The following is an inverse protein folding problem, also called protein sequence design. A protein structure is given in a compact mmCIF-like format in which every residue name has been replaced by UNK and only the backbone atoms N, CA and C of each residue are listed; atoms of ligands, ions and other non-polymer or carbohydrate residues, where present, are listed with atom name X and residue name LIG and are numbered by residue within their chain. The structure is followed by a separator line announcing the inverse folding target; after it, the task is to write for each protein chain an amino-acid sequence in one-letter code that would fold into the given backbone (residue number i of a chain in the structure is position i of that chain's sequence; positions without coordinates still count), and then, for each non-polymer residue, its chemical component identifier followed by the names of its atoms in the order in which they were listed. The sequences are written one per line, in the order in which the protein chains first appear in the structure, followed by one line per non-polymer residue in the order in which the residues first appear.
data_IF_524897793941
#
_entry.id   IF_524897793941
#
_cell.length_a   1.000
_cell.length_b   1.000
_cell.length_c   1.000
_cell.angle_alpha   90.00
_cell.angle_beta   90.00
_cell.angle_gamma   90.00
#
_symmetry.space_group_name_H-M   'P 1'
#
loop_
_entity.id
_entity.type
_entity.pdbx_description
1 polymer ?
#
# COMPACT_ATOMS: atom_id res chain seq x y z
N UNK A 1 61.49 37.53 -16.07
CA UNK A 1 60.15 36.82 -15.20
C UNK A 1 59.22 37.40 -14.42
N UNK A 2 57.93 37.27 -14.18
CA UNK A 2 57.08 37.32 -13.47
C UNK A 2 55.26 37.35 -13.75
N UNK A 3 54.26 37.65 -13.15
CA UNK A 3 53.26 37.89 -13.13
C UNK A 3 52.25 36.54 -12.42
N UNK A 4 51.55 36.49 -11.93
CA UNK A 4 50.02 35.70 -11.57
C UNK A 4 49.82 34.48 -11.08
N UNK A 5 49.23 34.34 -10.09
CA UNK A 5 48.53 34.28 -9.16
C UNK A 5 46.97 33.53 -9.49
N UNK A 6 46.98 32.51 -8.30
CA UNK A 6 45.38 32.27 -8.04
C UNK A 6 45.63 30.77 -6.96
N UNK A 7 45.81 30.55 -5.72
CA UNK A 7 45.15 31.60 -4.64
C UNK A 7 43.07 31.42 -4.27
N UNK A 8 42.49 30.64 -3.65
CA UNK A 8 41.52 30.41 -3.13
C UNK A 8 41.15 28.70 -2.24
N UNK A 9 41.70 29.01 -1.05
CA UNK A 9 41.48 28.28 -0.07
C UNK A 9 39.82 28.81 1.19
N UNK A 10 38.68 28.16 0.38
CA UNK A 10 37.53 28.63 1.48
C UNK A 10 38.00 28.20 2.38
N UNK A 11 38.36 28.84 4.15
CA UNK A 11 37.79 28.48 4.70
C UNK A 11 36.74 28.61 5.67
N UNK A 12 36.06 27.69 5.65
CA UNK A 12 34.56 27.60 6.52
C UNK A 12 34.32 27.81 7.89
N UNK A 13 34.31 29.12 8.10
CA UNK A 13 33.96 29.66 9.38
C UNK A 13 33.35 28.13 10.36
N UNK A 14 34.14 28.09 11.31
CA UNK A 14 34.10 27.67 12.70
C UNK A 14 32.89 27.44 13.19
N UNK A 15 31.95 26.63 13.05
CA UNK A 15 31.09 26.59 14.36
C UNK A 15 31.02 27.16 15.80
N UNK A 16 30.12 27.93 16.21
CA UNK A 16 30.49 28.72 17.29
C UNK A 16 30.19 27.61 18.56
N UNK A 17 30.62 27.67 19.34
CA UNK A 17 30.17 26.85 20.72
C UNK A 17 28.98 26.85 20.83
N UNK A 18 28.16 27.70 21.09
CA UNK A 18 26.86 28.13 21.11
C UNK A 18 25.67 27.57 20.28
N UNK A 19 26.32 27.14 19.05
CA UNK A 19 25.70 26.41 18.22
C UNK A 19 25.77 24.96 18.45
N UNK A 20 27.32 24.62 18.84
CA UNK A 20 26.92 23.37 19.13
C UNK A 20 26.35 23.02 20.68
N UNK A 21 25.99 23.60 21.23
CA UNK A 21 25.22 23.52 22.30
C UNK A 21 24.06 23.39 21.80
N UNK A 22 23.38 24.33 21.29
CA UNK A 22 22.20 24.51 20.49
C UNK A 22 21.71 23.02 19.42
N UNK A 23 22.33 22.58 18.89
CA UNK A 23 22.35 21.71 18.48
C UNK A 23 22.48 20.21 18.98
N UNK A 24 23.37 19.92 20.23
CA UNK A 24 23.52 18.77 20.92
C UNK A 24 21.60 18.91 21.90
N UNK A 25 21.18 20.15 22.10
CA UNK A 25 20.15 19.64 22.51
C UNK A 25 19.05 19.83 21.64
N UNK A 26 19.32 19.81 20.70
CA UNK A 26 17.81 19.64 19.79
C UNK A 26 18.00 18.11 19.67
N UNK A 27 19.06 17.48 19.15
CA UNK A 27 19.48 15.96 19.03
C UNK A 27 18.82 15.12 20.54
N UNK A 28 19.43 15.85 21.97
CA UNK A 28 18.87 15.44 23.21
C UNK A 28 17.37 15.36 22.62
N UNK A 29 16.92 16.63 22.31
CA UNK A 29 14.89 16.41 22.23
C UNK A 29 14.46 15.78 21.34
N UNK A 30 14.82 15.78 20.19
CA UNK A 30 14.71 14.65 19.04
C UNK A 30 14.75 13.41 19.36
N UNK A 31 15.78 12.73 20.46
CA UNK A 31 15.86 11.42 20.85
C UNK A 31 15.14 11.02 21.80
N UNK A 32 14.54 12.06 22.83
CA UNK A 32 13.78 11.42 24.23
C UNK A 32 12.42 10.90 23.57
N UNK A 33 11.46 11.38 22.74
CA UNK A 33 10.78 11.26 22.02
C UNK A 33 10.25 10.65 20.81
N UNK A 34 11.58 9.95 20.55
CA UNK A 34 11.53 8.61 19.55
C UNK A 34 11.65 7.46 20.06
N UNK A 35 11.05 6.16 19.31
CA UNK A 35 10.94 4.80 19.64
C UNK A 35 12.57 4.25 19.26
N UNK A 36 13.19 4.63 18.65
CA UNK A 36 14.12 4.12 18.04
C UNK A 36 15.52 5.38 18.88
N UNK A 37 15.83 5.18 20.12
CA UNK A 37 16.61 6.29 20.48
C UNK A 37 18.33 5.70 20.02
N UNK A 38 18.94 6.85 20.13
CA UNK A 38 20.31 6.81 19.37
C UNK A 38 21.64 6.41 21.04
N UNK A 39 22.77 5.89 21.05
CA UNK A 39 23.30 6.04 21.98
C UNK A 39 24.54 4.91 21.49
N UNK A 40 25.50 4.83 22.29
CA UNK A 40 26.67 3.78 22.18
C UNK A 40 26.27 2.17 22.22
N UNK A 41 26.92 1.23 21.65
CA UNK A 41 26.50 0.12 21.79
C UNK A 41 24.75 -0.60 21.43
N UNK A 42 23.81 0.60 21.37
CA UNK A 42 22.25 0.58 20.85
C UNK A 42 22.31 0.38 18.90
N UNK A 43 21.89 -0.58 18.35
CA UNK A 43 21.51 -0.45 17.06
C UNK A 43 20.88 1.15 16.65
N UNK A 44 21.42 1.40 15.88
CA UNK A 44 20.97 3.06 15.13
C UNK A 44 19.60 2.50 13.75
N UNK A 45 18.79 3.21 14.17
CA UNK A 45 17.90 2.55 13.10
C UNK A 45 17.20 3.94 12.20
N UNK A 46 17.72 4.96 13.01
CA UNK A 46 16.76 6.47 12.13
C UNK A 46 18.27 7.13 11.20
N UNK A 47 18.25 6.13 10.30
CA UNK A 47 19.18 5.83 8.55
C UNK A 47 18.45 6.82 7.37
N UNK A 48 17.08 6.36 7.37
CA UNK A 48 16.56 6.97 6.32
C UNK A 48 16.57 8.29 5.87
N UNK A 49 16.83 8.80 4.47
CA UNK A 49 16.44 10.09 4.07
C UNK A 49 15.21 10.13 3.69
N UNK A 50 14.60 11.65 3.30
CA UNK A 50 13.21 11.87 2.81
C UNK A 50 13.03 11.18 1.38
N UNK A 51 14.52 11.00 0.82
CA UNK A 51 14.41 10.53 -0.64
C UNK A 51 13.95 8.94 -1.15
N UNK A 52 14.69 8.22 -0.03
CA UNK A 52 14.57 7.02 0.15
C UNK A 52 13.63 6.31 1.35
N UNK A 53 12.44 6.89 1.73
CA UNK A 53 11.14 7.23 2.05
C UNK A 53 10.26 7.44 1.22
N UNK A 54 10.80 8.63 0.44
CA UNK A 54 9.61 8.39 -0.87
C UNK A 54 9.53 7.13 -1.67
N UNK A 55 10.98 6.15 -2.11
CA UNK A 55 10.98 5.19 -3.11
C UNK A 55 10.46 3.95 -1.83
N UNK A 56 10.21 3.70 -0.55
CA UNK A 56 9.01 3.47 0.22
C UNK A 56 8.19 3.15 0.26
N UNK A 57 7.40 4.70 0.13
CA UNK A 57 6.47 4.94 0.19
C UNK A 57 5.81 5.06 -1.29
N UNK A 58 6.71 4.70 -2.11
CA UNK A 58 6.15 4.52 -3.55
C UNK A 58 6.41 2.96 -3.73
N UNK A 59 6.86 1.73 -3.18
CA UNK A 59 6.89 0.71 -3.15
C UNK A 59 5.59 0.15 -1.96
N UNK A 60 5.27 0.84 -1.18
CA UNK A 60 3.84 0.36 -0.40
C UNK A 60 3.11 0.72 -1.14
N UNK A 61 2.45 1.88 -2.16
CA UNK A 61 1.23 2.37 -2.64
C UNK A 61 1.58 1.78 -4.07
N UNK A 62 2.39 1.65 -4.89
CA UNK A 62 2.56 1.20 -6.47
C UNK A 62 3.35 -0.44 -6.15
N UNK A 63 2.27 -1.42 -5.47
CA UNK A 63 1.75 -2.62 -5.34
C UNK A 63 1.47 -3.04 -6.03
N UNK A 64 0.42 -4.00 -5.37
CA UNK A 64 -0.70 -4.88 -6.18
C UNK A 64 -1.66 -3.80 -6.34
N UNK A 65 -2.29 -2.72 -5.62
CA UNK A 65 -3.32 -2.19 -6.42
C UNK A 65 -3.61 -1.58 -7.81
N UNK A 66 -2.58 -1.18 -8.45
CA UNK A 66 -2.27 -0.93 -9.68
C UNK A 66 -3.02 -1.70 -10.83
N UNK A 67 -3.22 -3.14 -10.24
CA UNK A 67 -3.54 -4.00 -11.42
C UNK A 67 -5.03 -4.64 -11.39
N UNK A 68 -5.95 -3.93 -10.70
CA UNK A 68 -7.08 -3.71 -10.34
C UNK A 68 -8.12 -2.47 -10.95
N UNK A 69 -7.26 -1.54 -10.96
CA UNK A 69 -7.62 0.05 -11.48
C UNK A 69 -8.13 -0.43 -13.31
N UNK A 70 -7.82 -1.23 -13.69
CA UNK A 70 -8.36 -0.86 -15.17
C UNK A 70 -9.46 -1.70 -15.30
N UNK A 71 -9.91 -2.61 -14.60
CA UNK A 71 -11.18 -3.41 -14.06
C UNK A 71 -12.36 -2.38 -13.51
N UNK A 72 -11.99 -2.00 -12.47
CA UNK A 72 -13.07 -0.26 -12.20
C UNK A 72 -13.03 0.37 -13.14
N UNK A 73 -12.54 0.89 -14.15
CA UNK A 73 -13.09 1.81 -15.29
C UNK A 73 -14.02 1.04 -15.92
N UNK A 74 -14.20 -0.49 -15.89
CA UNK A 74 -14.97 -0.55 -17.01
C UNK A 74 -16.57 -0.79 -16.14
N UNK A 75 -16.42 -0.77 -14.91
CA UNK A 75 -17.66 -0.26 -14.05
C UNK A 75 -18.07 0.73 -14.01
N UNK A 76 -17.02 2.07 -13.87
CA UNK A 76 -17.21 3.13 -13.86
C UNK A 76 -17.54 3.55 -14.77
N UNK A 77 -17.19 3.41 -16.22
CA UNK A 77 -16.74 4.25 -17.39
C UNK A 77 -15.59 4.97 -17.09
N UNK A 78 -14.68 5.57 -18.19
CA UNK A 78 -13.63 6.45 -18.92
C UNK A 78 -13.85 7.83 -17.78
N UNK A 79 -14.82 8.57 -17.38
CA UNK A 79 -14.56 9.72 -16.82
C UNK A 79 -14.95 9.95 -15.66
N UNK A 80 -16.18 8.52 -14.73
CA UNK A 80 -16.00 8.69 -13.39
C UNK A 80 -15.22 7.82 -12.88
N UNK A 81 -14.28 6.60 -13.56
CA UNK A 81 -13.23 6.14 -13.31
C UNK A 81 -11.70 6.99 -13.03
N UNK A 82 -11.95 8.12 -14.25
CA UNK A 82 -10.45 8.94 -13.47
C UNK A 82 -11.25 10.02 -12.54
N UNK A 83 -12.03 10.63 -12.51
CA UNK A 83 -12.06 11.15 -11.23
C UNK A 83 -12.24 10.30 -10.58
N UNK A 84 -12.50 9.21 -10.05
CA UNK A 84 -12.43 8.36 -8.87
C UNK A 84 -10.59 8.08 -8.28
N UNK A 85 -10.17 8.02 -9.64
CA UNK A 85 -8.24 7.79 -9.11
C UNK A 85 -7.61 8.55 -8.53
N UNK A 86 -8.12 10.18 -9.17
CA UNK A 86 -7.48 11.47 -8.70
C UNK A 86 -7.97 11.62 -7.56
N UNK A 87 -9.85 11.67 -7.12
CA UNK A 87 -10.11 11.80 -6.00
C UNK A 87 -9.24 10.86 -4.43
N UNK A 88 -9.31 9.95 -5.20
CA UNK A 88 -9.38 9.15 -3.81
C UNK A 88 -7.27 9.26 -3.52
N UNK A 89 -6.51 9.45 -4.71
CA UNK A 89 -5.26 9.39 -4.31
C UNK A 89 -4.53 11.10 -3.98
N UNK A 90 -5.39 11.70 -4.17
CA UNK A 90 -5.44 13.25 -3.75
C UNK A 90 -6.33 13.31 -2.37
N UNK A 91 -7.35 12.29 -1.48
CA UNK A 91 -7.83 12.30 -0.47
C UNK A 91 -6.86 11.28 0.43
N UNK A 92 -6.24 10.07 -0.02
CA UNK A 92 -5.20 9.55 0.74
C UNK A 92 -4.15 10.22 1.15
N UNK A 93 -3.53 10.96 -0.31
CA UNK A 93 -1.96 12.13 0.27
C UNK A 93 -2.47 12.70 1.08
N UNK A 94 -3.72 13.42 1.23
CA UNK A 94 -4.25 14.63 2.44
C UNK A 94 -4.50 13.78 3.61
N UNK A 95 -5.09 12.52 3.78
CA UNK A 95 -4.98 11.66 5.05
C UNK A 95 -3.78 11.67 5.34
N UNK A 96 -2.87 11.24 4.56
CA UNK A 96 -0.83 10.66 5.16
C UNK A 96 -0.69 12.02 5.76
N UNK A 97 -1.11 13.02 5.19
CA UNK A 97 -0.26 14.31 5.85
C UNK A 97 -0.66 14.74 6.96
N UNK A 98 -2.15 14.45 7.17
CA UNK A 98 -2.59 14.53 8.50
C UNK A 98 -2.31 13.63 9.29
N UNK A 99 -1.96 12.46 9.40
CA UNK A 99 -1.38 11.52 9.76
C UNK A 99 -0.08 11.65 10.64
N UNK A 100 1.01 12.46 9.73
CA UNK A 100 2.35 12.59 10.00
C UNK A 100 2.70 13.59 10.70
N UNK A 101 1.56 14.65 10.44
CA UNK A 101 1.79 16.27 11.46
C UNK A 101 1.33 15.27 12.40
N UNK A 102 0.14 14.92 12.76
CA UNK A 102 -0.08 14.48 13.47
C UNK A 102 0.74 13.48 14.67
N UNK A 103 1.76 12.55 14.03
CA UNK A 103 2.70 11.94 14.79
C UNK A 103 3.74 13.03 15.43
N UNK A 104 3.77 14.12 14.23
CA UNK A 104 5.53 14.97 14.82
C UNK A 104 5.08 16.12 15.43
N UNK A 105 3.25 16.39 15.91
CA UNK A 105 3.24 17.46 17.06
C UNK A 105 2.83 16.78 18.12
N UNK A 106 2.63 15.31 18.63
CA UNK A 106 2.22 14.53 19.53
C UNK A 106 3.21 13.43 19.92
N UNK A 107 4.19 13.83 21.54
CA UNK A 107 5.10 13.22 21.95
C UNK A 107 4.05 11.57 22.02
N UNK A 108 4.81 10.48 21.96
CA UNK A 108 4.85 9.02 21.91
C UNK A 108 3.63 8.79 20.88
N UNK A 109 2.95 9.33 19.74
CA UNK A 109 2.66 8.47 19.01
C UNK A 109 3.43 8.12 18.01
N UNK A 110 3.93 7.10 18.07
CA UNK A 110 4.78 6.11 16.96
C UNK A 110 4.08 5.15 16.11
N UNK A 111 2.87 4.81 16.61
CA UNK A 111 1.97 3.81 15.83
C UNK A 111 0.78 4.42 15.51
N UNK A 112 -0.48 3.74 14.43
CA UNK A 112 -1.38 4.47 13.99
C UNK A 112 -2.65 4.29 15.44
N UNK A 113 -1.72 3.04 16.05
CA UNK A 113 -2.91 2.66 17.42
C UNK A 113 -2.41 4.13 18.61
N UNK A 114 -1.37 4.51 18.65
CA UNK A 114 -0.93 5.22 19.54
C UNK A 114 -1.58 6.58 19.14
N UNK A 115 -1.85 6.96 18.00
CA UNK A 115 -2.63 8.22 17.64
C UNK A 115 -4.27 8.35 18.15
N UNK A 116 -4.60 6.05 18.00
CA UNK A 116 -6.07 6.37 18.03
C UNK A 116 -6.19 6.39 19.28
N UNK A 117 -5.05 6.37 20.46
CA UNK A 117 -5.08 5.79 21.88
C UNK A 117 -5.80 7.68 22.37
N UNK A 118 -5.00 8.33 21.71
CA UNK A 118 -4.43 9.58 21.69
C UNK A 118 -6.30 10.65 21.81
N UNK A 119 -6.78 9.98 20.51
CA UNK A 119 -8.10 10.46 20.68
C UNK A 119 -9.12 9.75 21.16
N UNK A 120 -9.18 8.59 21.29
CA UNK A 120 -10.47 7.64 21.14
C UNK A 120 -9.91 7.04 22.98
N UNK A 121 -8.65 6.65 23.14
CA UNK A 121 -8.53 6.31 24.33
C UNK A 121 -8.66 4.39 23.90
N UNK A 122 -7.89 3.54 25.33
CA UNK A 122 -8.00 2.01 24.52
C UNK A 122 -8.72 1.63 23.64
N UNK A 123 -9.80 1.66 23.72
CA UNK A 123 -11.05 0.77 23.13
C UNK A 123 -10.38 1.30 21.64
N UNK A 124 -10.44 2.38 21.15
CA UNK A 124 -10.44 2.64 19.67
C UNK A 124 -8.61 2.56 19.27
N UNK A 125 -7.79 2.33 19.94
CA UNK A 125 -6.45 2.48 20.17
C UNK A 125 -6.04 0.38 19.66
N UNK A 126 -7.42 -0.25 20.46
CA UNK A 126 -7.29 -1.90 20.15
C UNK A 126 -7.88 -1.96 18.95
N UNK A 127 -9.00 -1.65 18.85
CA UNK A 127 -9.76 -1.71 17.38
C UNK A 127 -8.53 -1.35 16.01
N UNK A 128 -8.30 0.12 16.41
CA UNK A 128 -7.35 0.39 15.28
C UNK A 128 -6.41 -0.21 15.06
N UNK A 129 -5.74 -1.15 15.68
CA UNK A 129 -4.68 -1.82 15.78
C UNK A 129 -4.94 -3.27 15.07
N UNK A 130 -6.01 -3.92 15.74
CA UNK A 130 -7.00 -4.98 15.11
C UNK A 130 -7.04 -4.71 13.32
N UNK A 131 -7.73 -3.62 12.87
CA UNK A 131 -7.82 -3.50 11.76
C UNK A 131 -6.78 -3.05 10.83
N UNK A 132 -5.86 -2.16 11.84
CA UNK A 132 -4.32 -2.53 11.06
C UNK A 132 -3.47 -3.79 10.22
N UNK A 133 -3.63 -4.87 11.38
CA UNK A 133 -3.11 -5.84 11.59
C UNK A 133 -4.17 -6.69 10.39
N UNK A 134 -5.13 -6.52 9.99
CA UNK A 134 -6.43 -7.11 9.39
C UNK A 134 -5.69 -6.53 7.90
N UNK A 135 -5.67 -5.61 7.89
CA UNK A 135 -5.49 -4.79 6.87
C UNK A 135 -4.02 -5.22 6.32
N UNK A 136 -3.02 -5.41 6.63
CA UNK A 136 -1.71 -6.10 6.15
C UNK A 136 -1.74 -7.60 6.36
N UNK A 137 -2.45 -8.44 6.81
CA UNK A 137 -2.78 -10.07 6.77
C UNK A 137 -3.63 -9.85 4.91
N UNK A 138 -4.84 -9.65 4.97
CA UNK A 138 -5.73 -9.33 3.49
C UNK A 138 -4.83 -9.03 2.43
N UNK A 139 -3.91 -7.98 2.51
CA UNK A 139 -2.87 -7.40 1.84
C UNK A 139 -1.63 -8.35 1.19
N UNK A 140 -1.31 -9.18 2.30
CA UNK A 140 -0.44 -10.16 1.86
C UNK A 140 -1.05 -11.37 1.25
N UNK A 141 -2.46 -11.60 1.59
CA UNK A 141 -3.10 -12.11 0.47
C UNK A 141 -3.28 -12.55 -0.36
N UNK A 142 -3.55 -10.91 -0.86
CA UNK A 142 -3.49 -10.09 -1.94
C UNK A 142 -2.64 -10.45 -2.83
N UNK A 143 -1.29 -10.15 -2.00
CA UNK A 143 -0.05 -10.45 -2.91
C UNK A 143 0.90 -11.94 -3.59
N UNK A 144 0.08 -12.81 -2.09
CA UNK A 144 0.33 -14.39 -2.93
C UNK A 144 -0.39 -14.45 -3.57
N UNK A 145 -1.37 -14.07 -3.98
CA UNK A 145 -2.10 -14.54 -4.83
C UNK A 145 -1.86 -13.94 -6.48
N UNK A 146 -1.20 -12.57 -6.14
CA UNK A 146 0.14 -11.94 -7.32
C UNK A 146 0.79 -12.80 -7.80
N UNK A 147 1.80 -13.36 -6.91
CA UNK A 147 2.74 -14.44 -6.74
C UNK A 147 2.72 -15.52 -7.07
N UNK A 148 1.12 -16.09 -7.03
CA UNK A 148 0.64 -17.69 -7.86
C UNK A 148 0.20 -17.11 -9.27
N UNK A 149 -0.54 -16.20 -9.35
CA UNK A 149 -0.91 -15.68 -10.80
C UNK A 149 0.48 -15.47 -12.18
N UNK A 150 1.20 -15.09 -11.14
CA UNK A 150 2.48 -15.27 -11.96
C UNK A 150 3.74 -16.75 -12.26
N UNK A 151 3.34 -17.61 -11.05
CA UNK A 151 3.38 -19.10 -11.39
C UNK A 151 2.85 -20.08 -12.06
N UNK A 152 1.70 -19.31 -12.40
CA UNK A 152 0.97 -20.15 -13.30
C UNK A 152 0.89 -19.46 -14.75
N UNK A 153 0.81 -18.23 -14.99
CA UNK A 153 1.19 -17.66 -16.19
C UNK A 153 2.52 -18.14 -16.70
N UNK A 154 3.15 -18.45 -16.18
CA UNK A 154 4.76 -18.99 -16.37
C UNK A 154 4.61 -20.32 -16.49
N UNK A 155 3.84 -20.90 -15.88
CA UNK A 155 4.07 -22.41 -16.19
C UNK A 155 2.86 -22.94 -17.52
N UNK A 156 2.27 -21.96 -17.25
CA UNK A 156 0.92 -22.63 -17.82
C UNK A 156 -0.12 -23.48 -17.47
N UNK A 157 -0.21 -23.25 -16.37
CA UNK A 157 -1.01 -23.26 -15.10
C UNK A 157 -0.51 -25.49 -15.00
N UNK A 158 0.61 -25.75 -14.03
CA UNK A 158 1.79 -26.90 -14.49
C UNK A 158 1.19 -27.69 -13.24
N UNK A 159 0.49 -26.87 -11.97
CA UNK A 159 0.40 -27.47 -10.99
C UNK A 159 -0.95 -26.26 -10.79
N UNK A 160 -1.88 -26.93 -9.65
CA UNK A 160 -3.34 -26.11 -9.01
C UNK A 160 -2.97 -25.56 -8.35
N UNK A 161 -3.65 -24.39 -8.75
CA UNK A 161 -3.05 -23.18 -8.02
C UNK A 161 -2.87 -22.88 -6.67
N UNK A 162 -3.97 -23.71 -5.65
CA UNK A 162 -3.78 -23.88 -4.73
C UNK A 162 -2.52 -23.99 -3.54
N UNK A 163 -1.64 -24.75 -4.53
CA UNK A 163 0.17 -25.23 -4.65
C UNK A 163 1.11 -24.14 -5.05
N UNK A 164 0.40 -22.90 -6.13
CA UNK A 164 1.36 -21.95 -6.14
C UNK A 164 0.96 -21.22 -5.36
N UNK A 165 0.06 -20.79 -4.53
CA UNK A 165 -0.49 -19.72 -3.63
C UNK A 165 0.39 -20.17 -2.05
N UNK A 166 0.50 -21.71 -1.96
CA UNK A 166 1.48 -22.12 -1.09
C UNK A 166 2.83 -21.86 -0.92
N UNK A 167 3.25 -22.05 -2.30
CA UNK A 167 4.82 -21.60 -2.87
C UNK A 167 5.34 -20.24 -2.38
N UNK A 168 3.99 -19.67 -3.22
CA UNK A 168 3.99 -18.14 -3.02
C UNK A 168 4.15 -17.62 -1.08
N UNK A 169 3.52 -17.88 -0.47
CA UNK A 169 3.34 -18.19 0.95
C UNK A 169 4.81 -18.54 1.66
N UNK A 170 5.81 -19.63 1.11
CA UNK A 170 6.74 -20.07 1.59
C UNK A 170 7.94 -18.56 1.44
N UNK A 171 7.44 -18.51 -0.15
CA UNK A 171 8.66 -17.66 -0.81
C UNK A 171 8.45 -16.13 0.15
N UNK A 172 7.00 -15.83 0.40
CA UNK A 172 6.85 -14.59 0.92
C UNK A 172 7.65 -14.31 2.43
N UNK A 173 7.02 -15.97 2.84
CA UNK A 173 7.59 -15.96 4.56
C UNK A 173 9.30 -15.49 4.82
N UNK A 174 10.08 -16.52 3.54
CA UNK A 174 11.60 -16.30 3.68
C UNK A 174 12.24 -15.00 3.43
N UNK A 175 11.33 -14.00 2.58
CA UNK A 175 11.79 -12.63 2.10
C UNK A 175 11.60 -11.53 3.90
N UNK A 176 9.61 -11.89 4.18
CA UNK A 176 9.65 -11.24 5.15
C UNK A 176 10.61 -11.65 6.72
N UNK A 177 11.01 -12.09 6.78
CA UNK A 177 12.12 -12.72 7.76
C UNK A 177 13.00 -11.88 7.97
N UNK A 178 13.53 -11.20 7.07
CA UNK A 178 14.71 -10.13 7.37
C UNK A 178 14.02 -9.28 8.39
N UNK A 179 14.70 -9.10 9.29
CA UNK A 179 14.46 -8.18 10.46
C UNK A 179 14.44 -6.76 10.24
N UNK A 180 15.83 -5.91 9.32
CA UNK A 180 15.96 -4.55 8.88
C UNK A 180 15.37 -4.15 8.15
N UNK A 181 15.07 -3.12 8.30
CA UNK A 181 14.09 -2.48 6.68
C UNK A 181 15.79 -1.75 6.05
N UNK A 182 16.50 -1.02 6.24
CA UNK A 182 17.90 -1.11 5.74
C UNK A 182 18.34 -1.63 4.80
N UNK A 183 18.32 -3.19 5.34
CA UNK A 183 18.54 -4.41 5.02
C UNK A 183 17.16 -4.85 3.66
N UNK A 184 16.26 -4.31 3.74
CA UNK A 184 14.77 -4.62 2.98
C UNK A 184 14.91 -3.06 1.46
N UNK A 185 15.62 -1.82 1.97
CA UNK A 185 15.61 -0.73 1.08
C UNK A 185 16.05 -1.04 -0.12
N UNK A 186 17.33 -2.36 -0.56
CA UNK A 186 17.19 -1.93 -1.82
C UNK A 186 16.56 -2.65 -2.49
N UNK A 187 16.07 -3.97 -1.61
CA UNK A 187 14.97 -4.90 -2.23
C UNK A 187 13.97 -3.81 -2.85
N UNK A 188 13.58 -2.72 -2.42
CA UNK A 188 12.58 -1.95 -2.38
C UNK A 188 12.78 -1.50 -3.68
N UNK A 189 13.72 -0.95 -3.51
CA UNK A 189 13.93 -0.53 -5.38
C UNK A 189 13.79 -1.88 -6.12
N UNK A 190 14.39 -3.07 -6.05
CA UNK A 190 14.44 -3.67 -7.57
C UNK A 190 13.33 -4.28 -7.45
N UNK A 191 12.11 -4.50 -6.23
CA UNK A 191 10.71 -4.70 -6.54
C UNK A 191 10.08 -3.71 -7.35
N UNK A 192 10.84 -2.04 -7.05
CA UNK A 192 9.66 -1.36 -7.40
C UNK A 192 9.92 -0.92 -9.53
N UNK A 193 11.07 -1.23 -9.39
CA UNK A 193 11.64 -1.28 -10.78
C UNK A 193 10.96 -2.44 -11.76
N UNK A 194 10.79 -3.61 -11.22
CA UNK A 194 10.47 -4.33 -11.39
C UNK A 194 8.93 -4.73 -11.44
N UNK A 195 8.20 -4.12 -10.70
CA UNK A 195 6.49 -3.84 -11.35
C UNK A 195 6.17 -2.80 -12.05
N UNK A 196 6.94 -1.77 -12.00
CA UNK A 196 7.03 -0.94 -13.22
C UNK A 196 7.19 -1.35 -14.10
N UNK A 197 8.42 -1.72 -14.39
CA UNK A 197 8.53 -2.29 -15.85
C UNK A 197 7.72 -3.12 -16.39
N UNK A 198 7.25 -4.44 -15.58
CA UNK A 198 6.02 -5.11 -15.89
C UNK A 198 5.15 -4.46 -16.40
N UNK A 199 4.04 -3.75 -15.54
CA UNK A 199 3.13 -2.80 -15.72
C UNK A 199 2.99 -2.13 -17.43
N UNK A 200 4.62 -1.18 -17.30
CA UNK A 200 5.18 -0.53 -18.19
C UNK A 200 4.64 -1.50 -20.06
N UNK A 201 5.56 -2.48 -19.62
CA UNK A 201 5.32 -3.73 -20.79
C UNK A 201 3.62 -3.87 -21.13
N UNK A 202 3.29 -4.15 -20.09
CA UNK A 202 1.81 -4.50 -20.18
C UNK A 202 1.18 -3.13 -21.37
N UNK A 203 1.05 -1.75 -20.64
CA UNK A 203 0.58 -0.50 -20.82
C UNK A 203 1.02 -0.21 -22.23
N UNK A 204 2.56 -0.37 -22.78
CA UNK A 204 2.40 -0.78 -24.18
C UNK A 204 1.85 -2.05 -25.24
N UNK A 205 2.01 -2.96 -24.23
CA UNK A 205 1.84 -4.18 -25.15
C UNK A 205 -0.17 -3.91 -25.57
N UNK A 206 -0.55 -3.39 -24.86
CA UNK A 206 -2.09 -3.51 -25.08
C UNK A 206 -2.43 -2.34 -26.74
N UNK A 207 -1.43 -1.55 -26.57
CA UNK A 207 -1.63 -0.62 -27.89
C UNK A 207 -1.01 -1.00 -28.97
N UNK A 208 -0.36 -2.39 -29.33
CA UNK A 208 0.55 -3.05 -30.01
C UNK A 208 -0.68 -4.49 -30.84
N UNK A 209 -1.90 -4.25 -30.03
CA UNK A 209 -2.71 -5.53 -30.78
C UNK A 209 -4.08 -4.74 -31.33
N UNK A 210 -4.07 -5.62 -32.85
CA UNK A 210 -5.94 -5.39 -33.01
C UNK A 210 -6.73 -5.59 -32.19
N UNK A 211 -6.51 -6.69 -31.11
CA UNK A 211 -7.93 -6.87 -30.53
C UNK A 211 -7.24 -7.56 -28.87
N UNK A 212 -8.41 -7.31 -28.25
CA UNK A 212 -7.87 -7.50 -26.97
C UNK A 212 -7.49 -8.78 -26.55
N UNK A 213 -6.58 -9.52 -25.69
CA UNK A 213 -6.27 -11.11 -25.43
C UNK A 213 -7.35 -12.00 -25.26
N UNK A 214 -8.42 -11.66 -24.59
CA UNK A 214 -9.45 -12.19 -23.79
C UNK A 214 -10.36 -12.10 -24.81
N UNK A 215 -10.43 -11.03 -25.47
CA UNK A 215 -11.94 -11.06 -26.71
C UNK A 215 -11.88 -12.08 -27.89
N UNK A 216 -12.95 -12.64 -28.49
CA UNK A 216 -13.15 -13.44 -29.65
C UNK A 216 -11.87 -12.83 -30.52
N UNK A 217 -11.00 -14.25 -30.74
CA UNK A 217 -9.74 -14.10 -31.67
C UNK A 217 -10.73 -13.94 -33.24
N UNK A 218 -11.76 -14.49 -33.48
CA UNK A 218 -12.49 -14.53 -34.62
C UNK A 218 -13.83 -13.77 -34.95
N UNK A 219 -14.25 -13.73 -35.62
CA UNK A 219 -15.30 -12.78 -35.73
C UNK A 219 -15.38 -10.83 -34.89
N UNK A 220 -16.88 -10.45 -35.32
CA UNK A 220 -17.24 -9.12 -34.78
C UNK A 220 -16.98 -9.62 -33.37
N UNK A 221 -16.09 -7.94 -32.22
CA UNK A 221 -15.96 -8.11 -31.14
C UNK A 221 -16.44 -6.78 -30.71
N UNK A 222 -16.67 -6.56 -29.51
CA UNK A 222 -16.86 -5.51 -28.91
C UNK A 222 -16.84 -4.79 -27.38
N UNK A 223 -15.50 -3.96 -27.43
CA UNK A 223 -15.18 -3.76 -25.90
C UNK A 223 -16.60 -2.87 -25.02
N UNK A 224 -17.02 -2.53 -25.23
CA UNK A 224 -18.03 -2.13 -24.28
C UNK A 224 -17.55 -0.77 -23.74
N UNK A 225 -16.37 -0.14 -24.20
CA UNK A 225 -16.11 1.10 -24.03
C UNK A 225 -17.16 2.18 -23.56
N UNK A 226 -17.16 2.96 -22.35
CA UNK A 226 -18.02 4.06 -22.35
C UNK A 226 -17.39 5.16 -21.79
N UNK A 227 -17.91 5.90 -21.75
CA UNK A 227 -17.47 7.38 -21.24
C UNK A 227 -18.11 7.42 -19.43
N UNK A 228 -19.41 7.16 -19.47
CA UNK A 228 -20.21 7.29 -18.34
C UNK A 228 -20.80 5.95 -18.03
N UNK A 229 -20.04 5.41 -17.04
CA UNK A 229 -20.82 3.70 -16.98
C UNK A 229 -22.32 3.94 -15.98
N UNK A 230 -23.18 2.79 -15.96
CA UNK A 230 -24.39 3.11 -15.11
C UNK A 230 -24.47 1.62 -14.58
N UNK A 231 -23.52 1.34 -13.68
CA UNK A 231 -23.64 0.25 -12.37
C UNK A 231 -24.44 0.11 -11.54
N UNK A 232 -24.90 -0.86 -11.20
CA UNK A 232 -25.58 -1.63 -9.72
C UNK A 232 -25.05 -0.98 -8.52
N UNK A 233 -25.16 -0.15 -7.56
CA UNK A 233 -24.84 0.08 -6.24
C UNK A 233 -23.58 -0.74 -6.02
N UNK A 234 -24.05 -1.95 -6.04
CA UNK A 234 -22.79 -2.99 -5.32
C UNK A 234 -21.80 -3.14 -6.06
N UNK A 235 -21.56 -3.17 -7.47
CA UNK A 235 -20.81 -3.02 -8.72
C UNK A 235 -20.01 -2.14 -8.53
N UNK A 236 -20.71 -0.39 -8.59
CA UNK A 236 -20.06 0.85 -8.54
C UNK A 236 -19.22 1.22 -7.59
N UNK A 237 -19.81 0.98 -6.16
CA UNK A 237 -18.95 0.71 -4.89
C UNK A 237 -17.51 -0.62 -4.88
N UNK A 238 -18.06 -1.14 -5.45
CA UNK A 238 -16.70 -2.66 -5.52
C UNK A 238 -15.88 -2.16 -6.29
N UNK A 239 -16.18 -1.16 -7.41
CA UNK A 239 -15.10 -0.86 -8.15
C UNK A 239 -14.64 0.68 -7.86
N UNK A 240 -15.15 1.41 -7.04
CA UNK A 240 -14.45 2.88 -6.09
C UNK A 240 -13.87 2.07 -5.44
N UNK A 241 -13.94 1.07 -4.61
CA UNK A 241 -13.13 0.50 -2.98
C UNK A 241 -12.14 0.11 -3.68
N UNK A 242 -11.77 -0.42 -5.22
CA UNK A 242 -10.98 -1.13 -5.84
C UNK A 242 -9.75 -0.04 -6.04
N UNK A 243 -10.70 1.04 -6.76
CA UNK A 243 -9.71 2.32 -6.54
C UNK A 243 -8.72 3.39 -5.45
N UNK A 244 -9.92 3.25 -4.47
CA UNK A 244 -9.69 3.48 -3.35
C UNK A 244 -8.11 2.92 -2.46
N UNK A 245 -8.22 1.87 -2.45
CA UNK A 245 -7.41 0.93 -1.77
C UNK A 245 -6.12 0.87 -2.15
N UNK A 246 -5.76 0.95 -3.67
CA UNK A 246 -4.79 1.07 -4.69
C UNK A 246 -3.94 2.01 -3.89
N UNK A 247 -3.86 3.26 -3.32
CA UNK A 247 -3.35 4.47 -2.48
C UNK A 247 -3.47 4.31 -0.78
N UNK A 248 -4.70 3.40 -0.83
CA UNK A 248 -4.77 3.94 1.10
C UNK A 248 -4.20 2.97 2.24
N UNK A 249 -2.47 2.48 2.06
CA UNK A 249 -1.62 2.18 2.67
C UNK A 249 -0.77 2.96 3.37
N UNK A 250 -1.49 4.09 3.78
CA UNK A 250 -0.64 5.05 4.08
C UNK A 250 -0.14 5.36 5.45
N UNK A 251 -1.01 4.53 6.46
CA UNK A 251 -0.63 4.35 7.82
C UNK A 251 0.66 3.46 7.82
N UNK A 252 0.91 2.96 6.77
CA UNK A 252 2.49 2.11 6.58
C UNK A 252 3.62 3.38 6.70
N UNK A 253 3.52 4.32 6.32
CA UNK A 253 4.37 5.48 6.38
C UNK A 253 4.73 5.83 7.81
N UNK A 254 4.12 5.39 8.89
CA UNK A 254 4.70 6.11 10.25
C UNK A 254 5.65 5.24 10.69
N UNK A 255 5.92 3.89 10.31
CA UNK A 255 6.57 3.45 10.78
C UNK A 255 8.29 3.84 10.11
N UNK A 256 7.99 3.82 8.77
CA UNK A 256 9.43 4.29 7.99
C UNK A 256 9.49 5.98 8.41
N UNK A 257 8.51 6.98 9.13
CA UNK A 257 8.79 8.34 9.22
C UNK A 257 9.93 7.89 10.68
N UNK A 258 9.18 7.17 11.72
CA UNK A 258 10.21 7.03 13.13
C UNK A 258 11.65 6.41 12.66
N UNK A 259 12.01 6.25 11.22
CA UNK A 259 13.20 5.45 10.58
C UNK A 259 13.80 6.35 9.95
N UNK A 260 13.52 7.99 9.68
CA UNK A 260 14.16 8.70 9.26
C UNK A 260 14.75 9.61 10.03
N UNK A 261 16.18 9.74 9.08
CA UNK A 261 16.79 10.63 9.68
C UNK A 261 16.70 12.52 10.49
N UNK A 262 15.18 12.56 9.63
CA UNK A 262 14.40 13.76 9.84
C UNK A 262 13.10 13.68 9.61
N UNK A 263 12.33 13.36 10.53
CA UNK A 263 10.82 13.01 10.59
C UNK A 263 10.35 14.17 10.12
N UNK A 264 10.80 15.25 10.18
CA UNK A 264 9.80 16.37 9.92
C UNK A 264 9.62 16.86 8.08
N UNK A 265 10.74 16.10 7.71
CA UNK A 265 10.85 16.24 5.94
C UNK A 265 9.95 15.02 5.29
N UNK A 266 9.30 14.38 5.90
CA UNK A 266 8.51 13.26 5.71
C UNK A 266 7.75 13.44 4.42
N UNK A 267 6.86 15.13 4.54
CA UNK A 267 6.14 15.89 3.85
C UNK A 267 6.28 15.27 2.15
N UNK A 268 7.56 16.02 2.22
CA UNK A 268 8.24 15.89 0.52
C UNK A 268 8.20 14.70 -0.41
N UNK A 269 8.55 13.85 0.75
CA UNK A 269 8.12 12.24 0.33
C UNK A 269 6.90 11.55 0.33
N UNK A 270 6.16 12.05 0.68
CA UNK A 270 4.81 11.82 0.71
C UNK A 270 4.09 12.79 -1.00
N UNK A 271 4.51 13.94 -1.13
CA UNK A 271 3.89 14.56 -2.34
C UNK A 271 4.66 14.46 -3.39
N UNK A 272 5.87 13.61 -3.20
CA UNK A 272 6.50 13.28 -4.45
C UNK A 272 5.97 11.83 -4.46
N UNK A 273 5.68 11.12 -4.05
CA UNK A 273 5.04 9.88 -3.93
C UNK A 273 3.64 9.46 -4.69
N UNK A 274 3.13 10.32 -4.35
CA UNK A 274 1.75 10.07 -4.56
C UNK A 274 1.19 11.11 -6.08
N UNK A 275 2.31 12.11 -6.22
CA UNK A 275 2.25 12.66 -7.77
C UNK A 275 2.45 11.56 -8.74
N UNK A 276 3.49 10.37 -8.44
CA UNK A 276 4.29 9.77 -9.36
C UNK A 276 2.82 8.65 -9.10
N UNK A 277 2.57 8.27 -8.47
CA UNK A 277 1.33 7.36 -7.77
C UNK A 277 -0.01 7.61 -8.88
N UNK A 278 -0.21 8.95 -8.72
CA UNK A 278 -1.78 9.29 -9.40
C UNK A 278 -1.75 9.31 -10.66
N UNK A 279 -0.60 10.05 -11.48
CA UNK A 279 -0.31 10.11 -12.70
C UNK A 279 -0.08 8.90 -13.74
N UNK A 280 0.56 7.99 -12.86
CA UNK A 280 0.66 6.35 -13.76
C UNK A 280 -0.32 5.69 -13.36
N UNK A 281 -1.15 5.68 -12.08
CA UNK A 281 -2.25 5.34 -11.29
C UNK A 281 -3.76 5.61 -12.97
N UNK A 282 -3.76 6.95 -13.25
CA UNK A 282 -4.54 7.74 -14.21
C UNK A 282 -3.90 6.86 -15.54
N UNK A 283 -3.00 7.32 -16.32
CA UNK A 283 -1.99 7.19 -17.69
C UNK A 283 -2.17 5.86 -17.21
N UNK A 284 -1.95 4.46 -16.70
CA UNK A 284 -2.12 3.16 -17.21
C UNK A 284 -3.58 2.74 -17.41
N UNK A 285 -4.66 3.04 -16.41
CA UNK A 285 -5.59 2.69 -15.90
C UNK A 285 -6.73 2.89 -17.22
N UNK A 286 -6.12 4.47 -18.00
CA UNK A 286 -6.98 4.92 -19.26
C UNK A 286 -6.76 4.12 -20.27
N UNK A 287 -5.25 3.89 -20.37
CA UNK A 287 -4.63 3.17 -21.73
C UNK A 287 -4.95 1.76 -21.77
N UNK A 288 -5.18 1.17 -20.59
CA UNK A 288 -5.22 -0.10 -20.91
C UNK A 288 -7.09 -0.30 -20.81
N UNK A 289 -8.06 0.44 -20.18
CA UNK A 289 -9.26 0.32 -20.69
C UNK A 289 -9.47 0.90 -21.84
N UNK A 290 -8.85 1.78 -22.36
CA UNK A 290 -9.13 2.04 -24.01
C UNK A 290 -9.07 1.27 -24.84
N UNK A 291 -7.94 0.58 -24.74
CA UNK A 291 -7.42 -0.71 -25.70
C UNK A 291 -8.32 -1.61 -25.54
N UNK A 292 -8.63 -2.23 -24.11
CA UNK A 292 -9.04 -3.43 -23.48
C UNK A 292 -10.98 -3.46 -23.40
N UNK A 293 -11.12 -2.86 -22.68
CA UNK A 293 -12.44 -1.85 -22.48
C UNK A 293 -13.14 -3.32 -21.94
N UNK A 294 -14.18 -4.21 -21.79
CA UNK A 294 -14.28 -5.39 -20.88
C UNK A 294 -13.43 -6.84 -20.78
N UNK A 295 -12.46 -6.49 -21.46
CA UNK A 295 -11.49 -7.71 -21.55
C UNK A 295 -10.33 -7.54 -21.17
N UNK A 296 -10.52 -6.83 -20.08
CA UNK A 296 -9.25 -6.39 -19.10
C UNK A 296 -8.96 -7.82 -18.17
N UNK A 297 -8.09 -7.88 -18.28
CA UNK A 297 -7.42 -9.42 -17.57
C UNK A 297 -7.72 -8.90 -15.79
N UNK A 298 -7.51 -10.02 -14.85
CA UNK A 298 -7.89 -9.54 -13.52
C UNK A 298 -6.76 -10.65 -13.00
N UNK A 299 -5.28 -10.54 -12.80
CA UNK A 299 -4.51 -9.05 -13.09
C UNK A 299 -4.26 -8.52 -14.06
N UNK A 300 -4.30 -7.33 -14.32
CA UNK A 300 -4.20 -6.83 -15.35
C UNK A 300 -2.60 -6.97 -16.28
N UNK A 301 -1.95 -7.28 -15.50
CA UNK A 301 -0.73 -8.04 -16.30
C UNK A 301 -0.83 -9.20 -17.65
N UNK A 302 -2.36 -9.79 -17.34
CA UNK A 302 -2.78 -11.12 -18.43
C UNK A 302 -3.54 -9.81 -20.01
N UNK A 303 -3.14 -8.77 -19.86
CA UNK A 303 -3.98 -8.30 -20.72
C UNK A 303 -3.34 -8.58 -22.34
N UNK A 304 -2.21 -8.08 -22.80
CA UNK A 304 -1.50 -8.25 -23.65
C UNK A 304 -1.00 -9.93 -24.41
N UNK A 305 -2.11 -10.37 -24.00
CA UNK A 305 -1.55 -11.58 -24.56
C UNK A 305 -0.64 -12.75 -24.37
N UNK A 306 -0.35 -13.86 -24.83
CA UNK A 306 0.49 -14.89 -24.12
C UNK A 306 2.21 -14.78 -23.96
N UNK A 307 2.71 -13.87 -24.93
CA UNK A 307 3.91 -14.05 -24.82
C UNK A 307 3.94 -12.57 -23.93
N UNK A 308 3.70 -11.45 -23.86
CA UNK A 308 3.32 -10.35 -22.68
C UNK A 308 2.91 -10.46 -22.11
N UNK A 309 2.08 -11.13 -21.34
CA UNK A 309 1.63 -11.95 -20.55
C UNK A 309 2.70 -12.25 -19.73
N UNK A 310 3.88 -13.15 -20.45
CA UNK A 310 4.87 -14.04 -19.48
C UNK A 310 5.89 -13.10 -19.32
N UNK A 311 6.23 -12.74 -20.40
CA UNK A 311 7.41 -11.24 -20.28
C UNK A 311 6.69 -10.41 -18.51
N UNK A 312 5.65 -10.00 -18.94
CA UNK A 312 5.34 -9.25 -17.92
C UNK A 312 5.18 -9.83 -16.23
N UNK A 313 4.43 -11.03 -16.33
CA UNK A 313 4.66 -12.06 -15.30
C UNK A 313 5.80 -12.25 -14.47
N UNK A 314 6.56 -12.43 -15.53
CA UNK A 314 8.40 -12.94 -15.50
C UNK A 314 8.74 -11.99 -14.61
N UNK A 315 8.80 -10.54 -15.33
CA UNK A 315 9.60 -9.52 -14.33
C UNK A 315 8.67 -8.91 -13.10
N UNK A 316 7.68 -9.10 -13.10
CA UNK A 316 6.73 -8.51 -12.52
C UNK A 316 6.57 -9.54 -11.20
N UNK A 317 6.88 -10.95 -10.95
CA UNK A 317 6.93 -11.63 -9.97
C UNK A 317 7.87 -11.27 -8.35
N UNK A 318 9.40 -10.96 -9.23
CA UNK A 318 10.17 -10.57 -7.92
C UNK A 318 9.82 -9.30 -6.63
N UNK A 319 9.30 -8.07 -7.80
CA UNK A 319 8.60 -7.18 -7.12
C UNK A 319 6.95 -7.06 -6.07
N UNK A 320 6.08 -8.60 -7.04
CA UNK A 320 5.08 -8.65 -6.33
C UNK A 320 5.78 -9.36 -5.00
N UNK A 321 6.35 -10.71 -5.24
CA UNK A 321 7.00 -11.13 -4.34
C UNK A 321 7.56 -10.09 -2.97
N UNK A 322 7.85 -9.11 -2.95
CA UNK A 322 8.84 -8.12 -2.43
C UNK A 322 7.36 -7.10 -1.64
N UNK A 323 6.51 -6.87 -2.74
CA UNK A 323 5.32 -6.04 -2.13
C UNK A 323 4.35 -7.21 -0.54
N UNK A 324 4.04 -8.52 -1.37
CA UNK A 324 3.78 -9.22 -0.11
C UNK A 324 4.98 -9.50 0.92
N UNK A 325 5.97 -9.45 0.24
CA UNK A 325 6.67 -9.55 2.02
C UNK A 325 6.55 -8.74 3.02
N UNK A 326 6.71 -6.84 1.95
CA UNK A 326 6.67 -5.91 2.75
C UNK A 326 5.19 -6.09 3.43
N UNK A 327 3.95 -5.94 3.31
CA UNK A 327 2.95 -6.32 3.93
C UNK A 327 3.00 -7.27 4.88
N UNK A 328 3.46 -8.45 4.81
CA UNK A 328 3.66 -9.70 5.82
C UNK A 328 4.39 -8.55 6.95
N UNK A 329 5.75 -7.99 6.28
CA UNK A 329 6.86 -7.33 7.58
C UNK A 329 6.35 -6.70 8.35
N UNK A 330 5.23 -5.36 7.88
CA UNK A 330 4.55 -4.25 8.35
C UNK A 330 3.87 -4.76 9.81
N UNK A 331 2.98 -5.21 9.27
CA UNK A 331 2.00 -6.52 10.29
C UNK A 331 2.75 -7.07 11.27
N UNK A 332 3.99 -7.60 10.83
CA UNK A 332 4.42 -8.60 11.95
C UNK A 332 5.29 -7.47 12.28
N UNK A 333 5.83 -6.46 12.04
CA UNK A 333 6.89 -5.49 13.29
C UNK A 333 5.41 -4.84 13.70
N UNK A 334 4.74 -4.37 13.74
CA UNK A 334 3.43 -4.04 14.54
C UNK A 334 3.12 -5.00 15.78
N UNK A 335 2.71 -6.01 15.47
CA UNK A 335 2.83 -7.09 16.00
C UNK A 335 3.91 -7.38 17.43
N UNK A 336 4.55 -7.26 17.07
CA UNK A 336 6.18 -7.46 16.98
C UNK A 336 6.94 -6.65 18.45
N UNK A 337 6.95 -4.85 17.98
CA UNK A 337 6.95 -3.97 18.35
C UNK A 337 5.72 -4.05 19.43
N UNK A 338 4.90 -4.13 19.66
CA UNK A 338 3.53 -4.37 20.42
C UNK A 338 3.67 -4.94 21.58
N UNK A 339 4.37 -6.13 21.26
CA UNK A 339 4.29 -7.61 22.28
C UNK A 339 5.75 -7.23 22.93
N UNK A 340 6.60 -6.91 22.34
CA UNK A 340 8.20 -6.23 23.22
C UNK A 340 8.10 -5.39 23.76
N UNK A 341 6.81 -4.41 23.47
CA UNK A 341 6.90 -2.68 24.21
C UNK A 341 7.42 -2.72 25.40
N UNK A 342 8.56 -1.66 25.64
CA UNK A 342 9.10 -1.52 27.67
C UNK A 342 9.92 -2.93 28.19
N UNK A 343 9.92 -4.13 26.86
CA UNK A 343 11.38 -5.02 27.05
C UNK A 343 12.25 -4.64 26.65
N UNK A 344 14.17 -4.88 27.44
CA UNK A 344 15.05 -5.30 26.67
C UNK A 344 14.74 -5.81 25.90
N UNK A 345 14.25 -7.37 25.55
CA UNK A 345 14.20 -8.30 23.93
C UNK A 345 14.10 -7.26 23.06
N UNK A 346 13.16 -6.18 22.97
CA UNK A 346 12.94 -5.41 21.77
C UNK A 346 13.87 -4.96 20.94
N UNK A 347 15.25 -4.78 21.48
CA UNK A 347 16.80 -4.70 20.94
C UNK A 347 17.28 -5.56 21.32
N UNK A 348 17.62 -6.27 22.08
CA UNK A 348 18.26 -7.42 22.20
C UNK A 348 18.42 -8.63 21.21
N UNK A 349 19.63 -9.37 20.76
CA UNK A 349 19.54 -10.44 19.69
C UNK A 349 19.32 -11.92 21.19
N UNK A 350 17.93 -11.63 22.01
CA UNK A 350 17.78 -12.62 22.53
C UNK A 350 16.60 -13.56 21.84
N UNK A 351 16.58 -14.95 22.19
CA UNK A 351 15.83 -15.93 22.03
C UNK A 351 14.38 -15.96 21.98
N UNK A 352 13.90 -14.97 22.53
CA UNK A 352 12.51 -14.14 22.91
C UNK A 352 12.01 -13.24 21.48
N UNK A 353 13.19 -12.66 21.58
CA UNK A 353 13.40 -11.56 20.10
C UNK A 353 13.10 -12.22 18.93
N UNK A 354 14.16 -13.51 18.72
CA UNK A 354 14.02 -14.66 17.27
C UNK A 354 12.54 -14.70 17.00
N UNK A 355 12.21 -15.38 18.67
CA UNK A 355 10.90 -15.87 18.67
C UNK A 355 9.83 -15.49 18.51
N UNK A 356 9.38 -14.25 18.62
CA UNK A 356 8.22 -13.13 18.72
C UNK A 356 8.39 -12.57 17.43
N UNK A 357 9.18 -12.37 16.99
CA UNK A 357 9.81 -11.82 15.30
C UNK A 357 9.39 -13.41 14.47
N UNK A 358 9.99 -14.48 14.54
CA UNK A 358 9.37 -15.23 13.50
C UNK A 358 7.72 -15.81 13.93
N UNK A 359 7.27 -15.97 14.82
CA UNK A 359 6.09 -16.13 15.26
C UNK A 359 5.43 -14.77 14.57
N UNK A 360 5.68 -13.81 14.91
CA UNK A 360 4.57 -12.99 14.11
C UNK A 360 4.63 -12.95 12.09
N UNK A 361 5.80 -13.01 11.86
CA UNK A 361 6.19 -13.32 10.32
C UNK A 361 5.04 -14.61 9.62
N UNK A 362 5.71 -15.41 10.51
CA UNK A 362 4.77 -16.70 10.03
C UNK A 362 3.46 -16.65 10.32
N UNK A 363 3.00 -16.35 11.48
CA UNK A 363 1.21 -16.02 11.56
C UNK A 363 0.43 -15.22 10.69
N UNK A 364 1.22 -14.30 10.43
CA UNK A 364 0.35 -13.50 9.42
C UNK A 364 0.99 -13.97 7.84
N UNK A 365 1.22 -14.48 7.71
CA UNK A 365 2.36 -14.97 6.09
C UNK A 365 1.19 -16.38 6.09
N UNK A 366 0.42 -17.32 7.05
CA UNK A 366 -0.19 -18.16 7.17
C UNK A 366 -1.38 -17.70 6.98
N UNK A 367 -2.14 -16.64 8.10
CA UNK A 367 -3.29 -16.05 8.17
C UNK A 367 -3.91 -15.48 6.40
N UNK A 368 -2.66 -14.68 5.97
CA UNK A 368 -2.53 -14.42 4.09
C UNK A 368 -2.84 -14.77 3.18
N UNK A 369 -1.90 -16.65 3.61
CA UNK A 369 -2.26 -17.65 2.78
C UNK A 369 -3.92 -18.34 2.83
N UNK A 370 -4.21 -18.36 4.09
CA UNK A 370 -5.31 -18.99 4.20
C UNK A 370 -6.92 -18.08 3.39
N UNK A 371 -6.65 -16.92 3.62
CA UNK A 371 -7.62 -15.85 3.19
C UNK A 371 -7.46 -15.95 1.68
N UNK A 372 -5.68 -16.16 0.86
CA UNK A 372 -6.01 -15.96 -0.70
C UNK A 372 -6.44 -17.19 -1.15
N UNK A 373 -6.35 -18.43 -0.49
CA UNK A 373 -6.99 -19.44 -0.86
C UNK A 373 -8.18 -19.83 -0.23
N UNK A 374 -8.94 -19.17 0.16
CA UNK A 374 -10.86 -18.91 0.61
C UNK A 374 -11.12 -18.06 -0.25
N UNK A 375 -10.51 -16.82 -0.57
CA UNK A 375 -10.86 -15.84 -1.82
C UNK A 375 -9.96 -15.70 -3.36
N UNK A 376 -9.61 -16.68 -4.00
CA UNK A 376 -8.67 -16.19 -4.86
C UNK A 376 -8.66 -15.73 -5.91
N UNK A 377 -9.52 -14.14 -5.62
CA UNK A 377 -10.11 -13.45 -6.68
C UNK A 377 -9.35 -12.18 -6.21
N UNK A 378 -8.51 -11.59 -6.88
CA UNK A 378 -7.63 -10.79 -6.84
C UNK A 378 -8.32 -9.13 -6.03
N UNK A 379 -8.98 -9.05 -6.95
CA UNK A 379 -10.02 -7.87 -6.62
C UNK A 379 -10.67 -7.38 -5.64
N UNK A 380 -10.89 -8.85 -5.14
CA UNK A 380 -12.32 -8.73 -4.04
C UNK A 380 -11.09 -8.56 -2.57
N UNK A 381 -10.12 -9.35 -2.45
CA UNK A 381 -9.14 -9.20 -1.52
C UNK A 381 -8.79 -8.29 -1.10
N UNK A 382 -8.49 -7.48 -2.50
CA UNK A 382 -8.08 -5.59 -2.38
C UNK A 382 -9.19 -4.70 -1.94
N UNK A 383 -10.49 -4.69 -2.42
CA UNK A 383 -11.74 -4.69 -1.90
C UNK A 383 -12.26 -4.61 -1.01
N UNK A 384 -11.76 -5.79 -0.23
CA UNK A 384 -12.39 -5.80 1.12
C UNK A 384 -11.25 -5.08 2.37
N UNK A 385 -9.67 -5.42 1.64
CA UNK A 385 -9.02 -4.86 2.80
C UNK A 385 -9.34 -3.15 2.82
N UNK A 386 -9.53 -2.48 1.32
CA UNK A 386 -10.17 -1.56 1.36
C UNK A 386 -11.29 -0.61 2.16
N UNK A 387 -11.87 -1.29 2.25
CA UNK A 387 -13.58 -0.89 2.63
C UNK A 387 -13.80 -1.47 4.24
N UNK A 388 -13.14 -2.84 4.60
CA UNK A 388 -12.91 -3.27 6.04
C UNK A 388 -12.15 -2.19 7.00
N UNK A 389 -10.58 -2.29 6.48
CA UNK A 389 -10.13 -2.15 7.42
C UNK A 389 -9.28 -0.44 7.12
N UNK A 390 -9.13 -0.05 6.02
CA UNK A 390 -8.26 0.91 5.04
C UNK A 390 -9.10 2.29 5.26
N UNK A 391 -11.04 1.86 5.09
CA UNK A 391 -11.71 3.41 5.29
C UNK A 391 -11.75 3.98 7.16
N UNK A 392 -11.79 3.14 7.84
CA UNK A 392 -11.49 3.74 8.84
C UNK A 392 -10.30 3.82 9.43
N UNK A 393 -9.36 3.50 9.19
CA UNK A 393 -7.93 3.80 9.51
C UNK A 393 -7.39 4.67 8.57
N UNK A 394 -7.47 5.35 7.54
CA UNK A 394 -6.98 6.51 6.59
C UNK A 394 -7.87 7.56 5.88
N UNK A 395 -9.01 6.96 6.30
CA UNK A 395 -10.24 8.45 6.23
C UNK A 395 -10.82 8.79 7.53
N UNK A 396 -11.64 7.70 8.37
CA UNK A 396 -12.19 8.07 9.53
C UNK A 396 -11.05 9.22 10.55
N UNK A 397 -10.06 7.85 10.71
CA UNK A 397 -9.70 8.30 12.15
C UNK A 397 -8.49 9.72 11.40
N UNK A 398 -8.02 9.85 9.99
CA UNK A 398 -7.46 10.70 9.98
C UNK A 398 -8.01 12.12 9.90
N UNK A 399 -9.69 12.33 9.38
CA UNK A 399 -10.54 12.98 10.00
C UNK A 399 -10.87 13.50 11.66
N UNK A 400 -10.59 12.40 12.12
CA UNK A 400 -11.02 12.58 14.05
C UNK A 400 -9.54 13.23 13.93
N UNK A 401 -7.94 12.95 13.78
CA UNK A 401 -7.00 13.14 14.64
C UNK A 401 -7.15 14.75 14.20
N UNK A 402 -7.34 15.49 12.68
CA UNK A 402 -7.51 16.70 12.73
C UNK A 402 -8.48 17.63 13.71
N UNK A 403 -9.91 17.36 13.53
CA UNK A 403 -10.79 17.45 14.58
C UNK A 403 -10.22 17.59 15.87
N UNK A 404 -9.42 17.26 16.62
CA UNK A 404 -8.91 16.92 17.65
C UNK A 404 -8.12 17.89 18.34
N UNK A 405 -7.50 17.90 17.26
CA UNK A 405 -6.65 19.12 16.96
C UNK A 405 -6.83 20.90 17.10
N UNK A 406 -8.29 20.55 16.59
CA UNK A 406 -8.95 22.08 15.84
C UNK A 406 -9.99 22.40 16.77
N UNK A 407 -10.66 21.84 18.09
CA UNK A 407 -11.53 21.65 18.45
C UNK A 407 -12.32 23.59 18.56
N UNK A 408 -11.56 24.21 18.85
CA UNK A 408 -11.63 25.61 18.93
C UNK A 408 -12.67 26.24 17.37
N UNK A 409 -11.99 25.27 16.33
CA UNK A 409 -12.55 25.73 14.46
C UNK A 409 -14.37 25.72 14.91
N UNK A 410 -14.60 24.70 15.89
CA UNK A 410 -16.47 24.75 16.03
C UNK A 410 -16.92 26.32 16.23
N UNK A 411 -16.29 26.88 16.75
CA UNK A 411 -16.48 28.76 17.44
C UNK A 411 -16.08 29.44 17.08
N UNK A 412 -15.19 29.11 15.59
CA UNK A 412 -14.38 30.31 14.66
C UNK A 412 -14.93 30.59 13.62
N UNK A 413 -14.40 30.94 12.64
CA UNK A 413 -14.67 31.79 11.77
C UNK A 413 -15.65 31.23 10.58
N UNK A 414 -16.64 31.37 9.50
CA UNK A 414 -17.21 30.36 8.55
C UNK A 414 -16.22 29.66 8.10
N UNK A 415 -15.01 30.37 7.82
CA UNK A 415 -13.85 29.62 7.23
C UNK A 415 -13.27 28.40 7.72
N UNK A 416 -13.33 28.61 9.16
CA UNK A 416 -12.62 27.38 10.22
C UNK A 416 -14.02 26.51 10.54
N UNK A 417 -15.31 26.72 10.76
CA UNK A 417 -16.32 25.75 10.77
C UNK A 417 -16.55 24.96 8.90
N UNK A 418 -16.39 25.70 8.16
CA UNK A 418 -16.35 24.73 7.12
C UNK A 418 -15.26 23.86 7.03
N UNK A 419 -14.25 24.52 7.21
CA UNK A 419 -13.09 23.11 7.31
C UNK A 419 -13.24 22.18 8.44
N UNK A 420 -13.78 22.67 9.75
CA UNK A 420 -14.01 21.76 10.20
C UNK A 420 -15.22 20.35 9.96
N UNK A 421 -16.49 21.30 9.25
CA UNK A 421 -17.34 20.43 8.65
C UNK A 421 -16.64 19.44 7.91
N UNK A 422 -15.54 19.42 6.71
CA UNK A 422 -15.04 18.51 5.76
C UNK A 422 -14.61 17.61 6.55
N UNK A 423 -13.64 18.07 7.75
CA UNK A 423 -13.01 16.72 8.71
C UNK A 423 -13.96 15.84 9.16
N UNK A 424 -15.03 16.25 9.93
CA UNK A 424 -15.87 15.80 10.46
C UNK A 424 -16.36 14.56 9.18
N UNK A 425 -17.02 15.36 8.06
CA UNK A 425 -17.47 14.68 7.09
C UNK A 425 -16.93 13.29 6.66
N UNK A 426 -15.21 13.45 6.57
CA UNK A 426 -14.23 12.62 6.36
C UNK A 426 -14.54 11.08 7.44
N UNK A 427 -14.86 11.48 8.08
CA UNK A 427 -15.63 10.68 9.41
C UNK A 427 -16.52 9.80 8.68
N UNK A 428 -17.70 10.72 8.31
CA UNK A 428 -18.80 10.13 8.25
C UNK A 428 -18.57 8.95 6.81
N UNK A 429 -17.84 9.44 5.80
CA UNK A 429 -17.32 8.89 4.10
C UNK A 429 -16.49 7.85 4.39
N UNK A 430 -15.70 8.07 5.71
CA UNK A 430 -14.69 6.17 5.55
C UNK A 430 -15.79 5.10 6.60
N UNK A 431 -16.84 6.11 7.48
CA UNK A 431 -17.60 4.80 7.62
C UNK A 431 -18.67 4.37 6.33
N UNK A 432 -19.16 5.16 5.59
CA UNK A 432 -19.79 4.94 4.38
C UNK A 432 -19.22 3.74 3.36
N UNK A 433 -18.02 4.07 3.62
CA UNK A 433 -16.77 3.12 2.87
C UNK A 433 -16.41 1.80 3.40
N UNK A 434 -16.90 1.73 5.11
CA UNK A 434 -16.34 0.89 5.56
C UNK A 434 -17.72 -0.01 5.41
N UNK A 435 -18.93 0.94 5.77
CA UNK A 435 -20.40 -0.23 5.49
C UNK A 435 -20.65 -0.82 4.48
N UNK A 436 -21.30 0.01 3.55
CA UNK A 436 -21.52 0.06 2.16
C UNK A 436 -20.46 -0.80 1.13
N UNK A 437 -18.99 -0.07 1.37
CA UNK A 437 -17.96 -1.09 0.65
C UNK A 437 -18.17 -2.20 0.89
N UNK A 438 -17.78 -2.77 2.26
CA UNK A 438 -17.73 -3.90 2.82
C UNK A 438 -19.18 -4.55 2.60
N UNK A 439 -20.20 -4.08 2.68
CA UNK A 439 -21.88 -4.98 2.32
C UNK A 439 -21.40 -5.30 0.77
N UNK A 440 -20.67 -4.41 -0.18
CA UNK A 440 -20.66 -4.66 -1.49
C UNK A 440 -19.84 -5.50 -1.83
N UNK A 441 -18.40 -5.22 -1.63
CA UNK A 441 -17.43 -6.56 -1.40
C UNK A 441 -17.79 -7.86 -1.62
N UNK A 442 -18.49 -7.78 -0.17
CA UNK A 442 -19.00 -9.38 0.54
C UNK A 442 -20.41 -9.93 -0.43
N UNK A 443 -20.92 -8.88 -0.82
CA UNK A 443 -22.14 -9.76 -2.26
C UNK A 443 -21.18 -9.51 -3.37
N UNK A 444 -20.34 -9.18 -3.42
CA UNK A 444 -19.71 -9.36 -4.77
C UNK A 444 -19.10 -10.87 -4.75
N UNK A 445 -18.24 -11.29 -3.40
CA UNK A 445 -17.65 -12.21 -3.13
C UNK A 445 -19.11 -13.44 -3.26
N UNK A 446 -20.03 -13.23 -2.49
CA UNK A 446 -21.10 -14.49 -2.46
C UNK A 446 -21.75 -14.67 -4.01
N UNK A 447 -21.73 -13.83 -4.41
CA UNK A 447 -21.89 -13.98 -6.42
C UNK A 447 -21.12 -14.72 -6.89
N UNK A 448 -19.78 -14.08 -6.92
CA UNK A 448 -18.77 -15.01 -7.00
C UNK A 448 -19.07 -16.68 -7.03
N UNK A 449 -18.96 -16.83 -6.14
CA UNK A 449 -19.71 -18.43 -5.79
C UNK A 449 -21.02 -19.11 -6.02
N UNK A 450 -22.05 -18.52 -5.79
CA UNK A 450 -22.80 -18.78 -6.50
C UNK A 450 -23.01 -18.59 -7.63
N UNK A 451 -22.30 -18.28 -8.93
CA UNK A 451 -22.13 -17.91 -10.32
C UNK A 451 -20.88 -18.70 -10.87
N UNK A 452 -20.39 -19.59 -10.00
CA UNK A 452 -19.18 -20.51 -9.98
C UNK A 452 -17.87 -19.93 -10.69
N UNK A 453 -17.79 -18.54 -10.56
CA UNK A 453 -16.37 -17.71 -10.23
C UNK A 453 -15.68 -18.20 -9.43
N UNK A 454 -15.87 -18.27 -8.43
CA UNK A 454 -15.17 -19.81 -7.40
C UNK A 454 -15.44 -20.58 -7.82
N UNK A 455 -14.90 -21.84 -7.51
CA UNK A 455 -15.97 -22.91 -7.38
C UNK A 455 -15.74 -23.51 -6.48
N UNK A 456 -14.84 -23.12 -5.42
CA UNK A 456 -14.77 -23.80 -3.35
C UNK A 456 -13.63 -22.87 -3.16
N UNK A 457 -13.98 -23.05 -2.04
CA UNK A 457 -11.70 -22.67 -1.09
C UNK A 457 -11.51 -23.64 -1.33
N UNK A 458 -9.76 -23.33 -1.35
CA UNK A 458 -8.58 -23.96 -1.96
C UNK A 458 -9.19 -24.56 -3.71
N UNK A 459 -9.29 -24.02 -4.38
CA UNK A 459 -9.65 -24.20 -5.97
C UNK A 459 -8.17 -24.50 -6.86
N UNK A 460 -8.41 -25.34 -7.49
CA UNK A 460 -7.16 -25.39 -8.45
C UNK A 460 -7.61 -24.31 -9.54
N UNK A 461 -8.64 -23.59 -9.96
CA UNK A 461 -8.56 -22.65 -11.15
C UNK A 461 -7.55 -22.23 -11.52
N UNK A 462 -7.30 -21.67 -12.36
CA UNK A 462 -6.18 -20.77 -13.18
C UNK A 462 -6.36 -19.30 -12.95
N UNK A 463 -5.85 -18.95 -11.63
CA UNK A 463 -5.99 -17.65 -11.46
C UNK A 463 -5.08 -16.30 -12.41
N UNK A 464 -4.54 -16.78 -13.58
CA UNK A 464 -3.54 -15.98 -14.37
C UNK A 464 -4.85 -15.99 -15.46
N UNK A 465 -5.72 -16.31 -16.17
CA UNK A 465 -6.62 -16.84 -17.04
C UNK A 465 -5.59 -17.23 -18.45
N UNK A 466 -4.71 -18.27 -18.23
CA UNK A 466 -3.97 -18.86 -19.00
C UNK A 466 -4.74 -19.94 -20.13
N UNK A 467 -5.05 -20.63 -19.09
CA UNK A 467 -6.09 -21.48 -19.21
C UNK A 467 -7.49 -20.99 -19.92
N UNK A 468 -7.83 -20.77 -20.93
CA UNK A 468 -9.14 -20.01 -21.22
C UNK A 468 -10.28 -21.34 -21.40
N UNK A 469 -10.62 -21.81 -20.50
CA UNK A 469 -12.24 -22.65 -20.12
C UNK A 469 -13.69 -22.14 -21.28
#
# INVERSE_FOLDING_TARGET
MGGSKTSADEVRPAMSEDMIGTVDKEIIAENEFEVFKKGEGMVDFRTVTWYHAAMIFFKIIFATGVLSIPTAMYTLGAFPGAINIIAWTLLNAYCAIIQGNFRNSHAGCHSIADMAELVGGVVVKELVGFLFIAAYIICAGSGIVGVSAALNALSNHSLCTNWFTFIAAVIVAIFASVRKFEKIAWLTWVGTISVFTAVMVIVIGVTTRDRPAIAPQTGPFDLGYHVIGSPTFVAGMTAAAAIFVSSAATAAFLPVISEMKKPREYNKAVYVTMSIVTSAYLAFSVVVYYYCGRWVATPSLGSAGPTLKKVSYGIAIIGLAISASLYVHIGAKYIFVRVLRNTHHLQDNSLINWGTWLASTFGITIAGWLISSAVPIFNYLLGLAGTLCFAPVAISLPGWLWCYDHPHYRKGTILQKFLYAIHAFLIVLGLFMTIGGTYSVIQSIIDAYANGQIGKAFDCADNSGTVLN
#
